data_IF_851988158980
#
_entry.id   IF_851988158980
#
_cell.length_a   1.000
_cell.length_b   1.000
_cell.length_c   1.000
_cell.angle_alpha   90.00
_cell.angle_beta   90.00
_cell.angle_gamma   90.00
#
_symmetry.space_group_name_H-M   'P 1'
#
loop_
_entity.id
_entity.type
_entity.pdbx_description
1 polymer ?
#
# COMPACT_ATOMS: atom_id res chain seq x y z
N UNK A 1 16.94 43.66 -27.18
CA UNK A 1 15.81 43.67 -26.10
C UNK A 1 14.83 42.96 -26.84
N UNK A 2 14.50 41.93 -26.28
CA UNK A 2 12.95 41.66 -26.57
C UNK A 2 12.82 40.20 -25.66
N UNK A 3 11.73 40.23 -24.48
CA UNK A 3 11.37 39.82 -23.08
C UNK A 3 11.81 38.28 -23.38
N UNK A 4 12.52 37.25 -23.00
CA UNK A 4 12.92 35.86 -22.62
C UNK A 4 10.96 36.28 -21.27
N UNK A 5 10.32 35.85 -21.89
CA UNK A 5 9.45 35.51 -21.17
C UNK A 5 9.29 34.30 -20.23
N UNK A 6 10.09 34.50 -19.09
CA UNK A 6 9.99 33.57 -17.83
C UNK A 6 8.75 33.37 -17.36
N UNK A 7 7.59 32.54 -18.13
CA UNK A 7 6.51 31.97 -17.45
C UNK A 7 7.01 31.12 -15.89
N UNK A 8 6.86 31.92 -15.06
CA UNK A 8 7.29 31.61 -13.97
C UNK A 8 5.33 30.90 -13.60
N UNK A 9 5.41 29.58 -12.58
CA UNK A 9 5.00 28.66 -11.73
C UNK A 9 5.17 27.69 -12.05
N UNK A 10 5.80 26.83 -10.70
CA UNK A 10 5.02 25.59 -10.68
C UNK A 10 3.88 25.89 -10.44
N UNK A 11 3.13 24.94 -11.11
CA UNK A 11 1.35 24.73 -10.92
C UNK A 11 1.21 23.54 -9.59
N UNK A 12 1.95 24.13 -8.89
CA UNK A 12 1.21 23.43 -7.68
C UNK A 12 0.23 22.92 -7.14
N UNK A 13 -0.70 24.10 -7.25
CA UNK A 13 -2.05 23.37 -6.59
C UNK A 13 -2.74 23.12 -7.95
N UNK A 14 -2.29 22.54 -9.03
CA UNK A 14 -3.15 21.87 -10.34
C UNK A 14 -2.36 20.99 -10.17
N UNK A 15 -0.72 20.58 -9.85
CA UNK A 15 -0.37 19.35 -9.63
C UNK A 15 -1.16 18.50 -8.15
N UNK A 16 -0.83 19.38 -7.53
CA UNK A 16 -1.79 18.87 -5.98
C UNK A 16 -3.24 18.38 -6.12
N UNK A 17 -3.77 19.15 -6.51
CA UNK A 17 -5.41 19.12 -6.81
C UNK A 17 -5.13 18.06 -7.78
N UNK A 18 -4.92 17.59 -8.85
CA UNK A 18 -4.92 16.54 -9.71
C UNK A 18 -4.49 14.89 -8.30
N UNK A 19 -3.11 15.38 -8.19
CA UNK A 19 -2.77 14.08 -7.00
C UNK A 19 -3.76 14.00 -5.98
N UNK A 20 -3.69 14.74 -5.14
CA UNK A 20 -5.40 14.41 -4.26
C UNK A 20 -6.53 14.31 -4.93
N UNK A 21 -6.94 14.62 -6.25
CA UNK A 21 -8.47 14.13 -6.55
C UNK A 21 -7.98 12.27 -7.22
N UNK A 22 -6.89 12.51 -7.57
CA UNK A 22 -6.64 10.68 -8.21
C UNK A 22 -6.58 10.24 -7.20
N UNK A 23 -5.81 10.40 -5.74
CA UNK A 23 -5.56 10.44 -4.90
C UNK A 23 -6.94 9.69 -3.93
N UNK A 24 -7.78 10.32 -3.87
CA UNK A 24 -9.37 10.85 -2.97
C UNK A 24 -10.06 9.37 -3.43
N UNK A 25 -9.97 9.34 -5.00
CA UNK A 25 -10.84 8.13 -6.18
C UNK A 25 -10.69 6.79 -6.08
N UNK A 26 -8.50 6.87 -5.77
CA UNK A 26 -8.39 5.42 -5.69
C UNK A 26 -8.27 5.26 -4.09
N UNK A 27 -8.45 5.48 -2.88
CA UNK A 27 -8.55 5.41 -1.57
C UNK A 27 -10.03 4.71 -1.77
N UNK A 28 -11.20 5.23 -1.88
CA UNK A 28 -12.47 5.37 -1.71
C UNK A 28 -12.89 3.74 -2.44
N UNK A 29 -12.04 3.74 -4.07
CA UNK A 29 -12.11 2.62 -4.31
C UNK A 29 -11.41 1.42 -4.07
N UNK A 30 -10.49 1.59 -3.04
CA UNK A 30 -9.40 0.89 -1.95
C UNK A 30 -10.86 0.41 -0.73
N UNK A 31 -11.35 1.31 -0.58
CA UNK A 31 -12.38 0.52 0.67
C UNK A 31 -13.78 -0.30 0.12
N UNK A 32 -14.09 0.16 -1.12
CA UNK A 32 -15.07 -0.64 -1.45
C UNK A 32 -14.82 -2.31 -1.74
N UNK A 33 -13.20 -2.71 -2.46
CA UNK A 33 -12.40 -2.96 -2.94
C UNK A 33 -12.20 -4.42 -1.38
N UNK A 34 -12.06 -3.24 -0.40
CA UNK A 34 -11.58 -4.03 1.01
C UNK A 34 -12.93 -4.70 1.55
N UNK A 35 -13.77 -4.18 1.25
CA UNK A 35 -15.11 -4.10 1.76
C UNK A 35 -15.77 -5.84 1.17
N UNK A 36 -15.73 -5.50 -0.34
CA UNK A 36 -15.92 -6.66 -1.14
C UNK A 36 -14.87 -8.36 -1.36
N UNK A 37 -14.08 -8.12 -1.21
CA UNK A 37 -13.05 -8.98 -1.48
C UNK A 37 -12.16 -9.12 -0.35
N UNK A 38 -12.06 -9.29 1.09
CA UNK A 38 -12.09 -9.58 2.01
C UNK A 38 -11.97 -10.80 2.36
N UNK A 39 -13.09 -11.60 2.32
CA UNK A 39 -13.64 -13.11 2.39
C UNK A 39 -12.09 -13.91 1.74
N UNK A 40 -12.12 -13.45 0.47
CA UNK A 40 -10.94 -13.95 -0.60
C UNK A 40 -9.76 -13.80 -0.15
N UNK A 41 -9.45 -12.33 0.04
CA UNK A 41 -8.11 -12.22 0.53
C UNK A 41 -7.76 -12.90 1.62
N UNK A 42 -8.34 -13.10 2.83
CA UNK A 42 -8.22 -14.02 3.79
C UNK A 42 -7.69 -15.50 3.44
N UNK A 43 -8.59 -16.00 3.08
CA UNK A 43 -8.45 -17.19 2.15
C UNK A 43 -7.31 -17.14 1.73
N UNK A 44 -6.82 -16.74 0.55
CA UNK A 44 -5.82 -16.88 -0.24
C UNK A 44 -4.65 -16.79 0.95
N UNK A 45 -4.20 -15.52 1.65
CA UNK A 45 -3.64 -15.41 2.87
C UNK A 45 -3.39 -16.60 3.63
N UNK A 46 -4.50 -17.46 4.31
CA UNK A 46 -4.04 -18.51 4.48
C UNK A 46 -3.34 -19.62 4.15
N UNK A 47 -3.61 -19.57 2.88
CA UNK A 47 -3.57 -21.00 1.54
C UNK A 47 -1.64 -20.45 1.49
N UNK A 48 -1.32 -19.49 1.41
CA UNK A 48 -0.28 -19.29 1.27
C UNK A 48 0.68 -19.79 2.23
N UNK A 49 0.13 -19.51 3.36
CA UNK A 49 0.77 -19.37 4.99
C UNK A 49 1.00 -20.81 4.99
N UNK A 50 -0.03 -21.97 5.16
CA UNK A 50 -0.42 -23.37 5.21
C UNK A 50 -0.16 -23.91 4.26
N UNK A 51 -0.16 -23.80 2.75
CA UNK A 51 0.09 -24.97 1.38
C UNK A 51 -1.58 -25.47 1.10
N UNK A 52 -2.44 -25.12 1.65
CA UNK A 52 -3.92 -25.76 1.55
C UNK A 52 -4.39 -25.76 0.36
N UNK A 53 -5.31 -26.19 0.31
CA UNK A 53 -6.69 -26.57 -1.20
C UNK A 53 -7.19 -25.37 -1.00
N UNK A 54 -8.04 -24.63 -2.03
CA UNK A 54 -9.02 -23.54 -1.37
C UNK A 54 -10.27 -23.80 -0.61
N UNK A 55 -10.51 -25.09 -0.99
CA UNK A 55 -11.87 -25.73 -0.33
C UNK A 55 -11.19 -26.03 1.43
N UNK A 56 -10.44 -26.66 1.50
CA UNK A 56 -10.14 -26.66 3.22
C UNK A 56 -9.57 -25.55 3.48
N UNK A 57 -9.10 -24.68 2.71
CA UNK A 57 -9.04 -23.39 3.89
C UNK A 57 -10.20 -22.94 3.96
N UNK A 58 -11.03 -22.35 3.36
CA UNK A 58 -12.16 -22.00 3.45
C UNK A 58 -13.33 -23.00 4.75
N UNK A 59 -12.91 -24.38 5.03
CA UNK A 59 -13.63 -25.47 5.85
C UNK A 59 -13.01 -24.73 7.00
N UNK A 60 -11.99 -24.47 7.46
CA UNK A 60 -10.90 -24.40 8.12
C UNK A 60 -11.17 -23.11 9.02
N UNK A 61 -11.40 -22.09 7.93
CA UNK A 61 -11.67 -20.76 8.73
C UNK A 61 -13.21 -20.80 9.27
N UNK A 62 -14.14 -21.11 8.34
CA UNK A 62 -15.22 -21.26 8.59
C UNK A 62 -15.74 -21.94 10.28
N UNK A 63 -15.07 -23.00 9.89
CA UNK A 63 -15.02 -23.86 11.50
C UNK A 63 -13.90 -23.04 12.87
N UNK A 64 -13.25 -22.45 12.32
CA UNK A 64 -12.47 -21.43 13.49
C UNK A 64 -12.95 -20.23 14.03
N UNK A 65 -14.06 -19.79 13.58
CA UNK A 65 -14.57 -18.64 13.56
C UNK A 65 -16.03 -17.98 13.03
N UNK A 66 -16.44 -18.71 11.69
CA UNK A 66 -17.64 -18.62 11.08
C UNK A 66 -17.48 -17.56 10.01
N UNK A 67 -18.01 -16.54 9.86
CA UNK A 67 -17.89 -15.92 8.41
C UNK A 67 -17.23 -14.50 9.23
N UNK A 68 -17.06 -14.06 10.27
CA UNK A 68 -16.26 -13.14 11.19
C UNK A 68 -14.44 -13.33 10.83
N UNK A 69 -14.30 -14.96 11.12
CA UNK A 69 -13.28 -15.44 10.79
C UNK A 69 -12.79 -14.79 9.31
N UNK A 70 -13.06 -14.66 8.36
CA UNK A 70 -12.58 -13.83 6.85
C UNK A 70 -13.38 -12.50 6.99
N UNK A 71 -13.46 -11.79 7.95
CA UNK A 71 -13.27 -10.29 8.00
C UNK A 71 -11.72 -9.88 9.33
N UNK A 72 -11.50 -10.59 9.38
CA UNK A 72 -10.23 -10.94 10.62
C UNK A 72 -9.25 -9.57 10.00
N UNK A 73 -8.76 -8.78 10.47
CA UNK A 73 -7.89 -7.62 9.82
C UNK A 73 -8.51 -6.98 9.07
N UNK A 74 -10.07 -6.60 9.25
CA UNK A 74 -11.04 -5.54 8.09
C UNK A 74 -9.92 -3.85 9.03
N UNK A 75 -9.83 -3.63 10.09
CA UNK A 75 -9.70 -2.89 10.61
C UNK A 75 -8.03 -1.58 10.07
N UNK A 76 -7.11 -2.81 10.34
CA UNK A 76 -5.87 -2.43 9.53
C UNK A 76 -5.68 -2.43 7.91
N UNK A 77 -6.87 -3.37 7.10
CA UNK A 77 -7.03 -3.03 6.08
C UNK A 77 -7.71 -1.99 5.74
N UNK A 78 -8.69 -1.33 6.01
CA UNK A 78 -9.16 -0.39 5.70
C UNK A 78 -8.62 1.06 6.28
N UNK A 79 -7.48 0.57 6.41
CA UNK A 79 -6.68 2.06 7.34
C UNK A 79 -5.27 1.93 5.66
N UNK A 80 -4.61 0.48 5.39
CA UNK A 80 -3.59 0.26 5.11
C UNK A 80 -3.93 0.63 3.27
N UNK A 81 -5.07 -0.29 2.80
CA UNK A 81 -5.60 -0.24 1.68
C UNK A 81 -5.64 1.27 0.49
N UNK A 82 -6.63 1.88 1.26
CA UNK A 82 -6.80 3.42 0.81
C UNK A 82 -5.59 4.17 1.00
N UNK A 83 -4.61 4.37 2.15
CA UNK A 83 -3.52 5.12 2.28
C UNK A 83 -2.62 4.78 1.15
N UNK A 84 -2.53 3.42 1.27
CA UNK A 84 -1.26 2.81 0.51
C UNK A 84 -1.90 3.19 -1.48
N UNK A 85 -3.04 3.22 -1.49
CA UNK A 85 -3.62 3.78 -2.79
C UNK A 85 -3.53 5.25 -3.08
N UNK A 86 -4.35 5.67 -2.12
CA UNK A 86 -3.57 7.45 -2.35
C UNK A 86 -2.48 7.74 -2.44
N UNK A 87 -1.20 6.92 -1.61
CA UNK A 87 -0.15 7.74 -1.86
C UNK A 87 0.97 7.04 -2.96
N UNK A 88 0.21 6.12 -3.66
CA UNK A 88 1.13 5.47 -5.22
C UNK A 88 0.74 6.55 -5.76
N UNK A 89 -1.23 7.02 -5.94
CA UNK A 89 -1.42 7.81 -7.46
C UNK A 89 -0.89 9.26 -7.05
N UNK A 90 -0.95 9.49 -5.75
CA UNK A 90 -0.28 10.93 -5.47
C UNK A 90 0.84 11.44 -5.61
N UNK A 91 2.13 10.16 -5.43
CA UNK A 91 3.48 10.05 -5.66
C UNK A 91 3.70 10.30 -7.23
N UNK A 92 2.38 9.24 -8.23
CA UNK A 92 2.99 9.39 -9.94
C UNK A 92 2.19 10.73 -9.90
N UNK A 93 1.54 11.12 -9.53
CA UNK A 93 0.76 12.15 -10.22
C UNK A 93 2.08 12.96 -10.00
N UNK A 94 2.56 13.21 -8.92
CA UNK A 94 3.08 14.43 -8.20
C UNK A 94 4.59 14.64 -8.92
N UNK A 95 5.03 13.08 -9.06
CA UNK A 95 6.24 13.25 -9.92
C UNK A 95 6.56 13.28 -10.94
N UNK A 96 5.03 13.18 -12.10
CA UNK A 96 4.80 13.56 -13.13
C UNK A 96 4.60 15.14 -13.62
N UNK A 97 3.97 15.90 -12.66
CA UNK A 97 3.87 17.21 -12.42
C UNK A 97 5.20 18.02 -11.69
N UNK A 98 5.88 17.28 -11.45
CA UNK A 98 7.29 17.68 -10.71
C UNK A 98 8.51 17.73 -11.87
N UNK A 99 8.40 16.67 -12.83
CA UNK A 99 9.04 16.47 -14.13
C UNK A 99 8.95 17.18 -15.19
N UNK A 100 7.64 17.26 -14.99
CA UNK A 100 6.86 18.16 -16.49
C UNK A 100 7.64 19.55 -16.08
N UNK A 101 7.74 20.09 -14.97
CA UNK A 101 7.98 21.79 -14.81
C UNK A 101 9.20 21.77 -15.16
N UNK A 102 10.45 21.34 -14.94
CA UNK A 102 11.23 21.92 -15.81
C UNK A 102 11.58 21.49 -17.58
N UNK A 103 11.99 22.08 -18.46
CA UNK A 103 11.97 22.42 -19.74
C UNK A 103 13.44 21.27 -19.81
N UNK A 104 13.79 21.20 -19.25
CA UNK A 104 15.23 19.69 -19.31
C UNK A 104 14.37 18.29 -19.01
N UNK A 105 13.70 18.07 -17.98
CA UNK A 105 13.31 17.05 -17.36
C UNK A 105 12.10 16.78 -17.98
N UNK A 106 11.14 17.75 -18.70
CA UNK A 106 9.69 17.46 -19.37
C UNK A 106 10.09 16.19 -21.08
N UNK A 107 11.43 16.57 -21.26
CA UNK A 107 12.16 15.99 -22.47
C UNK A 107 12.56 14.33 -21.86
N UNK A 108 12.56 14.28 -20.83
CA UNK A 108 13.08 12.71 -20.56
C UNK A 108 11.87 12.15 -20.71
N UNK A 109 12.43 10.68 -21.37
CA UNK A 109 12.09 9.57 -21.71
C UNK A 109 10.97 9.46 -20.08
N UNK A 110 9.76 8.74 -20.34
CA UNK A 110 8.44 8.14 -19.48
C UNK A 110 9.20 7.16 -18.68
N UNK A 111 10.09 6.12 -19.25
CA UNK A 111 10.69 5.34 -18.20
C UNK A 111 11.22 6.03 -17.18
N UNK A 112 12.20 7.27 -17.74
CA UNK A 112 12.80 8.05 -16.24
C UNK A 112 12.04 8.50 -15.20
N UNK A 113 10.71 8.79 -15.67
CA UNK A 113 10.20 9.84 -14.78
C UNK A 113 9.20 8.73 -13.97
N UNK A 114 9.35 7.85 -14.49
CA UNK A 114 8.75 6.20 -13.86
C UNK A 114 9.78 5.92 -12.97
N UNK A 115 11.21 5.92 -12.89
CA UNK A 115 12.07 5.43 -11.93
C UNK A 115 12.06 6.62 -10.39
N UNK A 116 11.93 7.69 -10.75
CA UNK A 116 11.63 8.50 -9.62
C UNK A 116 10.16 8.06 -9.13
N UNK A 117 9.16 7.83 -9.73
CA UNK A 117 7.69 7.85 -8.89
C UNK A 117 7.86 6.18 -8.17
N UNK A 118 8.50 5.52 -8.92
CA UNK A 118 8.88 3.88 -8.16
C UNK A 118 9.31 4.12 -7.14
N UNK A 119 10.76 4.87 -6.88
CA UNK A 119 11.49 5.51 -5.78
C UNK A 119 10.31 6.29 -4.72
N UNK A 120 9.96 7.24 -5.06
CA UNK A 120 8.83 7.68 -3.95
C UNK A 120 7.75 6.86 -3.34
N UNK A 121 7.08 5.86 -4.34
CA UNK A 121 6.25 4.81 -4.00
C UNK A 121 6.84 4.09 -3.22
N UNK A 122 8.46 3.37 -3.54
CA UNK A 122 8.91 2.70 -2.53
C UNK A 122 8.99 3.31 -1.07
N UNK A 123 9.74 4.27 -0.93
CA UNK A 123 9.57 5.30 -0.12
C UNK A 123 8.17 4.97 1.51
N UNK A 124 7.19 5.26 0.43
CA UNK A 124 5.90 5.63 1.07
C UNK A 124 5.39 4.06 1.36
N UNK A 125 5.91 2.88 0.44
CA UNK A 125 6.10 1.44 1.19
C UNK A 125 6.41 1.57 2.51
N UNK A 126 7.69 1.96 2.73
CA UNK A 126 8.41 1.61 3.80
C UNK A 126 8.00 2.07 5.13
N UNK A 127 7.01 3.14 5.14
CA UNK A 127 6.13 3.87 5.75
C UNK A 127 4.50 2.76 6.25
N UNK A 128 4.37 2.68 5.35
CA UNK A 128 3.16 1.38 5.23
C UNK A 128 3.52 0.45 5.86
N UNK A 129 4.48 0.08 5.77
CA UNK A 129 4.95 -1.65 6.15
C UNK A 129 4.35 -2.20 7.38
N UNK A 130 4.74 -1.75 8.30
CA UNK A 130 4.57 -1.94 9.99
C UNK A 130 2.93 -2.03 9.84
N UNK A 131 2.03 -1.68 9.03
CA UNK A 131 0.95 -1.68 9.37
C UNK A 131 0.27 -3.06 8.25
N UNK A 132 1.07 -3.04 7.05
CA UNK A 132 0.60 -4.49 6.44
C UNK A 132 1.34 -5.22 7.00
N UNK A 133 2.06 -5.66 7.67
CA UNK A 133 2.92 -6.46 8.58
C UNK A 133 1.29 -6.58 9.77
N UNK A 134 0.76 -5.93 10.41
CA UNK A 134 -0.11 -6.06 11.64
C UNK A 134 -1.33 -6.39 10.15
N UNK A 135 -1.61 -6.25 9.19
CA UNK A 135 -3.10 -6.64 8.36
C UNK A 135 -2.58 -8.14 8.75
N UNK A 136 -1.75 -8.74 7.55
CA UNK A 136 -1.47 -9.64 7.65
C UNK A 136 -1.19 -10.74 8.41
N UNK A 137 -0.68 -10.36 9.64
CA UNK A 137 -0.76 -11.74 10.96
C UNK A 137 -1.69 -11.83 11.44
N UNK A 138 -2.85 -10.17 11.34
CA UNK A 138 -4.00 -10.44 11.79
C UNK A 138 -4.99 -11.64 11.09
N UNK A 139 -4.60 -11.57 9.35
CA UNK A 139 -5.43 -12.46 8.76
C UNK A 139 -5.38 -13.44 8.61
N UNK A 140 -4.05 -14.01 9.11
CA UNK A 140 -3.54 -15.24 8.42
C UNK A 140 -3.54 -16.06 10.15
N UNK A 141 -3.02 -15.16 11.40
CA UNK A 141 -3.57 -15.84 12.47
C UNK A 141 -5.10 -15.42 13.40
N UNK A 142 -5.72 -14.70 12.90
CA UNK A 142 -6.81 -14.28 13.51
C UNK A 142 -6.19 -13.80 14.50
N UNK A 143 -7.35 -14.07 15.81
CA UNK A 143 -7.26 -13.20 17.23
C UNK A 143 -6.23 -13.46 17.77
N UNK A 144 -5.21 -14.66 17.80
CA UNK A 144 -4.14 -14.68 17.85
C UNK A 144 -2.81 -13.87 17.31
N UNK A 145 -2.91 -13.08 16.68
CA UNK A 145 -2.36 -12.34 15.86
C UNK A 145 -1.53 -11.05 16.28
N UNK A 146 -2.39 -10.65 17.64
CA UNK A 146 -1.91 -9.65 18.43
C UNK A 146 -0.73 -9.81 19.08
N UNK A 147 -0.91 -10.97 19.69
CA UNK A 147 -0.29 -11.38 20.92
C UNK A 147 1.04 -12.11 20.13
N UNK A 148 1.05 -12.53 19.11
CA UNK A 148 2.35 -12.98 18.02
C UNK A 148 3.13 -11.88 18.28
N UNK A 149 2.24 -10.86 17.16
CA UNK A 149 2.88 -9.75 16.96
C UNK A 149 3.63 -8.57 18.26
N UNK A 150 3.15 -8.71 19.39
CA UNK A 150 3.75 -8.23 20.10
C UNK A 150 4.77 -8.72 21.15
N UNK A 151 4.66 -10.01 20.74
CA UNK A 151 5.93 -10.81 21.56
C UNK A 151 6.96 -11.16 20.20
N UNK A 152 6.84 -11.16 19.00
CA UNK A 152 7.97 -10.55 18.07
C UNK A 152 8.56 -9.01 18.56
N UNK A 153 7.74 -8.49 18.58
CA UNK A 153 8.32 -7.23 18.81
C UNK A 153 9.02 -6.51 20.17
N UNK A 154 8.66 -7.43 21.11
CA UNK A 154 9.15 -7.83 22.36
C UNK A 154 11.03 -8.28 22.36
N UNK A 155 10.80 -9.53 21.45
CA UNK A 155 11.72 -10.05 21.03
C UNK A 155 13.08 -9.29 19.86
N UNK A 156 12.52 -9.21 19.22
CA UNK A 156 13.34 -8.19 18.12
C UNK A 156 13.17 -7.01 18.05
N UNK A 157 12.42 -6.09 18.78
CA UNK A 157 12.17 -4.92 18.47
C UNK A 157 11.11 -4.40 17.43
N UNK A 158 11.17 -3.30 17.00
CA UNK A 158 10.08 -2.38 16.32
C UNK A 158 10.64 -2.61 14.52
N UNK A 159 11.79 -3.00 14.63
CA UNK A 159 12.22 -3.32 13.39
C UNK A 159 11.96 -4.70 12.75
N UNK A 160 11.42 -5.21 13.72
CA UNK A 160 10.67 -6.75 13.61
C UNK A 160 9.72 -6.57 12.28
N UNK A 161 8.56 -5.27 12.21
CA UNK A 161 7.58 -5.02 11.04
C UNK A 161 8.37 -4.47 9.90
N UNK A 162 9.67 -4.60 9.48
CA UNK A 162 10.19 -4.33 8.41
C UNK A 162 10.53 -5.69 7.99
N UNK A 163 10.85 -6.87 8.44
CA UNK A 163 11.30 -7.78 8.29
C UNK A 163 10.55 -7.98 6.84
N UNK A 164 11.32 -8.27 5.34
CA UNK A 164 10.76 -8.32 4.39
C UNK A 164 10.27 -7.52 3.55
N UNK A 165 10.48 -6.14 4.07
CA UNK A 165 10.33 -4.93 2.96
C UNK A 165 11.40 -4.33 2.22
N UNK A 166 12.88 -4.88 2.76
CA UNK A 166 14.08 -4.77 1.64
C UNK A 166 13.79 -6.10 1.36
N UNK A 167 14.60 -6.36 0.16
CA UNK A 167 14.25 -7.69 -0.61
C UNK A 167 15.55 -8.25 -0.30
N UNK A 168 15.62 -9.34 0.91
CA UNK A 168 16.32 -10.11 1.50
C UNK A 168 16.58 -11.00 0.95
N UNK A 169 16.95 -11.24 -0.32
CA UNK A 169 17.96 -12.04 -0.83
C UNK A 169 18.29 -13.33 -0.24
N UNK A 170 17.77 -14.33 -0.16
CA UNK A 170 18.95 -15.34 0.28
C UNK A 170 19.52 -15.82 -0.84
#
# INVERSE_FOLDING_TARGET
MTEVQVKKSFNVDKALKQALGGGLSGASAMVVQVATLMPLRTTMNYQYRYGTSTTEALKTLFKDGGIKRFYSGVGPALIQGPLSRFGDTAANAGIMAFLDSNETASKLPVAVKTIGASVASACFRMVLTPVDTLKTTLQTQGKAGLPILKARIAANGVSSLWYGSVATGK
#
